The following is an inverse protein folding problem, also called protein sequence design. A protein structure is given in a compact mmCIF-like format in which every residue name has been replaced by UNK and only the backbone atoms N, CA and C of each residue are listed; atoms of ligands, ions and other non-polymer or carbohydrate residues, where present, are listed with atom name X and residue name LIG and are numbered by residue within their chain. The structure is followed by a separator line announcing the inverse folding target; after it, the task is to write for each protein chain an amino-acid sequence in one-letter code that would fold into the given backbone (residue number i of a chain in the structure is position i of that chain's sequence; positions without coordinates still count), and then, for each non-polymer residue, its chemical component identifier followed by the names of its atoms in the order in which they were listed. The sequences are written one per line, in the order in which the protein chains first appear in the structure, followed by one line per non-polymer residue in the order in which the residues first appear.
data_IF_303474281287
#
_entry.id   IF_303474281287
#
_cell.length_a   1.000
_cell.length_b   1.000
_cell.length_c   1.000
_cell.angle_alpha   90.00
_cell.angle_beta   90.00
_cell.angle_gamma   90.00
#
_symmetry.space_group_name_H-M   'P 1'
#
loop_
_entity.id
_entity.type
_entity.pdbx_description
1 polymer ?
#
# COMPACT_ATOMS: atom_id res chain seq x y z
N UNK A 1 20.82 -6.36 -0.85
CA UNK A 1 19.47 -5.58 -2.35
C UNK A 1 18.20 -5.71 -1.59
N UNK A 2 17.61 -4.68 -1.70
CA UNK A 2 16.34 -3.93 -1.15
C UNK A 2 15.29 -4.47 -2.56
N UNK A 3 14.03 -4.42 -1.92
CA UNK A 3 13.15 -4.99 -3.32
C UNK A 3 12.21 -3.75 -2.36
N UNK A 4 11.07 -3.71 -4.09
CA UNK A 4 10.46 -2.05 -4.14
C UNK A 4 9.39 -3.18 -4.69
N UNK A 5 7.88 -3.09 -3.88
CA UNK A 5 6.75 -3.65 -3.57
C UNK A 5 5.77 -2.69 -4.22
N UNK A 6 5.00 -2.63 -5.23
CA UNK A 6 3.91 -1.49 -5.77
C UNK A 6 2.60 -2.09 -5.42
N UNK A 7 1.47 -1.62 -4.80
CA UNK A 7 0.27 -1.84 -4.83
C UNK A 7 -0.79 -1.09 -5.34
N UNK A 8 -1.50 -1.54 -6.35
CA UNK A 8 -2.44 -0.46 -6.80
C UNK A 8 -3.66 -1.09 -6.56
N UNK A 9 -4.60 -0.20 -6.02
CA UNK A 9 -5.83 0.02 -5.34
C UNK A 9 -6.52 0.78 -6.03
N UNK A 10 -7.72 0.23 -6.09
CA UNK A 10 -8.98 0.59 -6.25
C UNK A 10 -10.61 0.95 -5.52
N UNK A 11 -10.27 1.94 -5.49
CA UNK A 11 -11.36 2.25 -3.95
C UNK A 11 -12.78 3.05 -4.84
N UNK A 12 -13.99 2.36 -4.51
CA UNK A 12 -15.13 3.10 -4.89
C UNK A 12 -15.13 4.51 -4.61
N UNK A 13 -15.65 5.11 -5.15
CA UNK A 13 -15.23 6.43 -5.61
C UNK A 13 -16.02 7.24 -4.45
N UNK A 14 -17.10 6.68 -4.32
CA UNK A 14 -17.96 7.38 -2.88
C UNK A 14 -17.29 7.14 -1.23
N UNK A 15 -16.49 6.46 -1.60
CA UNK A 15 -15.78 5.35 -0.37
C UNK A 15 -14.85 5.90 -0.27
N UNK A 16 -13.43 6.89 -1.33
CA UNK A 16 -12.07 7.35 -1.13
C UNK A 16 -11.72 8.07 0.09
N UNK A 17 -12.67 8.93 0.59
CA UNK A 17 -12.53 9.77 1.92
C UNK A 17 -12.41 8.54 3.30
N UNK A 18 -13.37 7.62 3.19
CA UNK A 18 -13.56 6.70 4.30
C UNK A 18 -12.18 5.82 4.32
N UNK A 19 -11.73 5.46 2.81
CA UNK A 19 -10.29 4.94 2.71
C UNK A 19 -8.98 5.49 3.46
N UNK A 20 -9.23 6.51 3.34
CA UNK A 20 -8.14 7.50 3.49
C UNK A 20 -7.69 7.41 5.05
N UNK A 21 -8.79 8.01 5.31
CA UNK A 21 -9.39 7.95 7.01
C UNK A 21 -8.97 6.68 7.50
N UNK A 22 -9.36 5.51 7.24
CA UNK A 22 -9.02 4.27 7.48
C UNK A 22 -7.20 3.81 7.56
N UNK A 23 -6.75 4.45 6.58
CA UNK A 23 -5.52 4.18 6.02
C UNK A 23 -4.61 5.07 6.90
N UNK A 24 -4.94 6.22 7.31
CA UNK A 24 -4.26 7.20 8.32
C UNK A 24 -4.15 6.54 9.49
N UNK A 25 -5.04 5.96 9.79
CA UNK A 25 -5.74 5.76 11.24
C UNK A 25 -4.82 4.81 12.01
N UNK A 26 -4.93 3.18 10.95
CA UNK A 26 -4.32 2.11 11.05
C UNK A 26 -3.56 1.38 10.17
N UNK A 27 -3.15 2.14 9.25
CA UNK A 27 -1.87 1.32 8.47
C UNK A 27 -0.78 2.47 8.68
N UNK A 28 -0.91 3.97 8.97
CA UNK A 28 0.33 4.87 8.68
C UNK A 28 0.95 4.40 10.26
N UNK A 29 0.12 4.11 10.80
CA UNK A 29 1.07 4.07 12.44
C UNK A 29 2.01 3.18 12.14
N UNK A 30 1.62 2.18 11.39
CA UNK A 30 2.61 0.22 11.56
C UNK A 30 3.57 0.69 10.42
N UNK A 31 3.59 1.72 8.91
CA UNK A 31 4.30 2.21 8.65
C UNK A 31 5.13 2.81 9.32
N UNK A 32 5.27 3.86 9.97
CA UNK A 32 6.48 4.39 10.72
C UNK A 32 6.63 3.52 11.78
N UNK A 33 6.44 2.33 12.36
CA UNK A 33 7.03 1.67 13.15
C UNK A 33 7.89 0.73 12.26
N UNK A 34 7.41 0.25 11.26
CA UNK A 34 8.52 -0.63 10.51
C UNK A 34 9.52 -0.23 9.86
N UNK A 35 9.44 1.85 9.41
CA UNK A 35 10.47 2.52 8.97
C UNK A 35 11.64 2.69 10.30
N UNK A 36 11.05 2.89 11.62
CA UNK A 36 12.16 2.93 12.55
C UNK A 36 12.66 1.90 13.22
N UNK A 37 12.17 0.46 12.66
CA UNK A 37 12.61 -0.54 12.61
C UNK A 37 13.99 -0.74 11.78
N UNK A 38 13.74 -0.31 10.83
CA UNK A 38 15.11 -0.16 9.39
C UNK A 38 14.46 -1.47 8.60
N UNK A 39 13.11 -1.84 8.73
CA UNK A 39 12.35 -3.08 8.05
C UNK A 39 12.06 -2.20 6.43
N UNK A 40 11.45 -0.95 6.80
CA UNK A 40 11.20 -0.30 5.25
C UNK A 40 12.22 0.80 5.55
N UNK A 41 13.09 1.29 3.96
CA UNK A 41 13.56 1.91 3.67
C UNK A 41 12.70 2.91 2.98
N UNK A 42 11.70 2.88 2.65
CA UNK A 42 10.93 4.17 2.05
C UNK A 42 9.20 3.10 2.02
N UNK A 43 8.02 4.21 1.91
CA UNK A 43 7.09 3.89 1.87
C UNK A 43 6.30 5.12 1.42
N UNK A 44 5.34 4.52 0.71
CA UNK A 44 4.37 5.92 -0.13
C UNK A 44 3.41 5.48 -0.10
N UNK A 45 2.15 6.71 -0.18
CA UNK A 45 1.57 6.25 -0.74
C UNK A 45 0.50 7.57 -1.81
N UNK A 46 -0.04 7.34 -3.06
CA UNK A 46 -0.37 8.44 -3.70
C UNK A 46 -1.74 8.19 -4.44
N UNK A 47 -2.42 9.36 -4.21
CA UNK A 47 -3.63 9.47 -4.97
C UNK A 47 -3.81 9.32 -6.64
N UNK A 48 -4.02 8.54 -7.76
CA UNK A 48 -3.64 8.82 -9.01
C UNK A 48 -4.65 10.02 -8.98
N UNK A 49 -3.97 10.92 -10.57
CA UNK A 49 -4.55 11.85 -10.54
C UNK A 49 -4.69 12.07 -11.67
N UNK A 50 -3.92 11.51 -12.93
CA UNK A 50 -3.95 10.77 -13.93
C UNK A 50 -3.11 9.53 -14.70
N UNK A 51 -3.93 8.53 -15.84
CA UNK A 51 -3.36 7.40 -15.82
C UNK A 51 -3.96 7.07 -17.18
N UNK A 52 -3.13 6.28 -17.79
CA UNK A 52 -3.64 5.59 -19.48
C UNK A 52 -4.88 4.98 -18.74
N UNK A 53 -5.21 4.49 -18.18
CA UNK A 53 -6.43 4.10 -17.69
C UNK A 53 -7.63 4.89 -16.98
N UNK A 54 -8.67 5.07 -17.66
CA UNK A 54 -9.54 6.26 -16.62
C UNK A 54 -10.92 5.16 -16.41
N UNK A 55 -10.86 5.20 -15.17
CA UNK A 55 -12.67 4.64 -14.50
C UNK A 55 -12.79 5.83 -13.63
N UNK A 56 -14.46 6.52 -13.72
CA UNK A 56 -15.38 7.01 -13.41
C UNK A 56 -15.77 6.60 -11.78
N UNK A 57 -15.74 5.09 -11.63
CA UNK A 57 -16.38 4.63 -10.68
C UNK A 57 -15.17 4.35 -9.25
N UNK A 58 -14.03 4.53 -9.61
CA UNK A 58 -13.12 4.20 -8.65
C UNK A 58 -11.99 5.40 -8.71
N UNK A 59 -11.59 5.59 -7.02
CA UNK A 59 -10.40 6.11 -7.05
C UNK A 59 -9.09 5.49 -6.92
N UNK A 60 -8.14 5.75 -7.76
CA UNK A 60 -7.65 4.96 -7.53
C UNK A 60 -5.55 5.12 -7.00
N UNK A 61 -5.35 4.04 -5.85
CA UNK A 61 -4.29 4.80 -5.19
C UNK A 61 -3.10 3.95 -5.77
N UNK A 62 -1.52 4.03 -5.78
CA UNK A 62 -0.40 3.66 -6.03
C UNK A 62 0.60 3.37 -4.21
N UNK A 63 1.04 2.33 -3.93
CA UNK A 63 1.60 2.33 -2.73
C UNK A 63 2.99 1.88 -3.45
N UNK A 64 4.03 2.28 -2.59
CA UNK A 64 4.94 1.91 -3.50
C UNK A 64 6.06 1.62 -2.01
N UNK A 65 6.52 0.81 -1.91
CA UNK A 65 7.46 0.43 -0.20
C UNK A 65 8.54 -0.04 -0.64
N UNK A 66 9.88 0.23 -0.64
CA UNK A 66 10.98 -0.29 -0.78
C UNK A 66 11.39 -1.16 0.82
N UNK A 67 11.44 -2.27 0.70
CA UNK A 67 11.84 -3.23 1.80
C UNK A 67 13.08 -3.76 1.90
N UNK A 68 14.05 -3.95 2.90
CA UNK A 68 15.37 -4.37 3.16
C UNK A 68 15.35 -5.90 2.36
N UNK A 69 14.61 -6.74 2.85
CA UNK A 69 14.35 -8.01 2.29
C UNK A 69 12.87 -8.46 1.82
N UNK A 70 12.52 -9.70 1.30
CA UNK A 70 11.62 -10.23 1.13
C UNK A 70 10.52 -10.71 2.77
N UNK A 71 11.68 -11.07 3.56
CA UNK A 71 11.49 -11.53 4.77
C UNK A 71 10.77 -10.31 5.51
N UNK A 72 11.43 -9.24 5.21
CA UNK A 72 10.29 -7.51 5.83
C UNK A 72 8.82 -7.32 5.43
N UNK A 73 9.03 -7.97 4.20
CA UNK A 73 8.08 -8.07 3.42
C UNK A 73 6.82 -8.87 3.78
N UNK A 74 7.05 -9.86 3.94
CA UNK A 74 6.38 -11.20 4.62
C UNK A 74 6.14 -10.61 6.07
N UNK A 75 7.05 -10.37 7.01
CA UNK A 75 6.43 -10.10 8.10
C UNK A 75 5.88 -9.00 8.35
N UNK A 76 5.29 -7.91 7.53
CA UNK A 76 4.45 -7.08 7.39
C UNK A 76 3.26 -7.70 7.38
N UNK A 77 3.22 -8.32 6.30
CA UNK A 77 1.46 -9.36 5.54
C UNK A 77 1.11 -9.62 6.81
N UNK A 78 2.35 -10.87 7.62
CA UNK A 78 1.70 -11.39 8.51
C UNK A 78 1.23 -10.68 9.91
N UNK A 79 1.39 -9.25 9.81
CA UNK A 79 1.50 -8.88 11.23
C UNK A 79 -0.40 -8.74 10.93
N UNK A 80 -1.09 -8.71 12.40
CA UNK A 80 -2.28 -9.12 12.86
C UNK A 80 -3.37 -7.68 12.36
N UNK A 81 -2.60 -6.55 12.91
CA UNK A 81 -3.20 -5.81 12.38
C UNK A 81 -3.21 -5.01 11.20
N UNK A 82 -2.36 -5.47 10.41
CA UNK A 82 -2.18 -5.10 9.01
C UNK A 82 -3.38 -6.34 8.08
N UNK A 83 -3.28 -7.02 9.16
CA UNK A 83 -4.99 -7.95 8.29
C UNK A 83 -6.25 -7.89 8.79
N UNK A 84 -6.40 -6.88 9.85
CA UNK A 84 -7.48 -6.67 10.52
C UNK A 84 -7.92 -5.11 9.55
N UNK A 85 -6.79 -4.27 9.26
CA UNK A 85 -6.80 -2.95 8.41
C UNK A 85 -7.09 -3.61 7.00
N UNK A 86 -6.70 -4.80 6.35
CA UNK A 86 -7.03 -5.24 5.18
C UNK A 86 -8.42 -5.74 4.75
N UNK A 87 -8.95 -6.33 6.10
CA UNK A 87 -10.36 -7.23 5.74
C UNK A 87 -11.58 -5.55 5.70
N UNK A 88 -11.05 -4.34 6.73
CA UNK A 88 -12.02 -3.24 6.41
C UNK A 88 -11.61 -2.56 5.16
N UNK A 89 -10.58 -2.48 4.81
CA UNK A 89 -10.18 -1.98 3.30
C UNK A 89 -10.63 -2.83 1.62
N UNK A 90 -10.66 -4.24 1.88
CA UNK A 90 -11.25 -4.78 0.87
C UNK A 90 -12.88 -4.66 1.30
N UNK A 91 -13.66 -4.32 2.12
CA UNK A 91 -14.90 -3.63 1.72
C UNK A 91 -14.81 -2.73 0.74
N UNK A 92 -14.03 -1.75 1.12
CA UNK A 92 -14.15 -0.56 -0.14
C UNK A 92 -14.03 -0.63 -1.45
N UNK A 93 -12.96 -1.98 -1.55
CA UNK A 93 -12.76 -2.30 -2.62
C UNK A 93 -13.58 -3.17 -3.91
N UNK A 94 -14.09 -2.76 -5.19
CA UNK A 94 -14.85 -3.39 -5.96
C UNK A 94 -14.21 -4.66 -6.29
N UNK A 95 -12.46 -4.80 -6.32
CA UNK A 95 -11.76 -5.47 -6.96
C UNK A 95 -10.30 -5.85 -6.22
N UNK A 96 -10.17 -6.89 -6.25
CA UNK A 96 -8.25 -7.06 -5.71
C UNK A 96 -7.36 -6.40 -5.92
N UNK A 97 -6.52 -5.54 -5.14
CA UNK A 97 -5.18 -4.94 -5.17
C UNK A 97 -4.68 -5.85 -6.58
N UNK A 98 -4.03 -5.14 -7.64
CA UNK A 98 -2.94 -5.32 -8.16
C UNK A 98 -1.28 -5.41 -7.39
N UNK A 99 -0.80 -6.21 -7.10
CA UNK A 99 0.28 -6.02 -6.70
C UNK A 99 1.58 -6.79 -7.45
N UNK A 100 2.97 -5.96 -7.32
CA UNK A 100 4.06 -6.65 -7.57
C UNK A 100 5.26 -5.78 -7.11
N UNK A 101 6.14 -6.91 -7.03
CA UNK A 101 7.28 -6.31 -6.02
C UNK A 101 8.59 -7.13 -7.07
N UNK A 102 10.01 -6.56 -7.04
CA UNK A 102 11.05 -6.92 -7.58
C UNK A 102 12.04 -6.30 -6.71
N UNK A 103 13.31 -7.10 -7.50
CA UNK A 103 14.56 -6.42 -6.84
C UNK A 103 14.61 -4.38 -7.17
N UNK A 104 15.32 -4.20 -6.35
CA UNK A 104 15.72 -2.12 -6.57
C UNK A 104 17.10 -2.45 -7.49
N UNK A 105 17.07 -2.52 -8.99
CA UNK A 105 18.41 -2.06 -9.93
C UNK A 105 18.85 -1.18 -10.07
N UNK A 106 18.72 -0.36 -9.35
CA UNK A 106 19.24 1.08 -9.85
C UNK A 106 18.30 2.44 -8.65
N UNK A 107 18.95 2.82 -8.27
CA UNK A 107 18.46 3.68 -7.23
C UNK A 107 19.07 5.27 -7.55
N UNK A 108 18.61 6.42 -7.55
CA UNK A 108 19.23 7.66 -7.26
C UNK A 108 18.77 8.64 -6.07
#
# INVERSE_FOLDING_TARGET
MSELDVIVIHVRAEQAAEYERLFAESELPRWREYKARGAFLSARISRVAFGTDNRQDVVKYVIAVEVTSHAAHSEHDADPGFGEFNRHADLLQPEDPLVYGGEVLHAV
#
